data_IF_566922336724
#
_entry.id   IF_566922336724
#
_cell.length_a   1.000
_cell.length_b   1.000
_cell.length_c   1.000
_cell.angle_alpha   90.00
_cell.angle_beta   90.00
_cell.angle_gamma   90.00
#
_symmetry.space_group_name_H-M   'P 1'
#
loop_
_entity.id
_entity.type
_entity.pdbx_description
1 polymer ?
#
# COMPACT_ATOMS: atom_id res chain seq x y z
N UNK A 1 20.71 0.43 18.35
CA UNK A 1 20.92 -1.11 18.39
C UNK A 1 19.61 -1.60 18.41
N UNK A 2 18.18 -2.24 17.58
CA UNK A 2 17.64 -2.42 18.34
C UNK A 2 17.67 -3.69 19.36
N UNK A 3 16.90 -3.73 20.35
CA UNK A 3 17.13 -4.94 21.02
C UNK A 3 16.61 -6.31 20.63
N UNK A 4 17.21 -7.39 20.58
CA UNK A 4 16.32 -8.63 19.88
C UNK A 4 16.70 -8.43 18.67
N UNK A 5 16.90 -8.07 18.19
CA UNK A 5 16.99 -7.44 16.12
C UNK A 5 17.00 -9.20 15.78
N UNK A 6 18.99 -9.49 16.35
CA UNK A 6 19.45 -11.05 15.85
C UNK A 6 18.47 -12.00 15.75
N UNK A 7 17.66 -11.89 16.92
CA UNK A 7 16.79 -13.21 16.95
C UNK A 7 15.42 -12.87 16.21
N UNK A 8 14.89 -11.75 16.27
CA UNK A 8 13.58 -11.60 15.80
C UNK A 8 12.92 -11.19 14.13
N UNK A 9 13.95 -10.61 13.63
CA UNK A 9 14.18 -9.71 12.78
C UNK A 9 14.55 -10.38 11.85
N UNK A 10 14.20 -10.95 10.24
CA UNK A 10 14.45 -11.80 9.38
C UNK A 10 13.86 -10.52 7.96
N UNK A 11 15.60 -10.88 7.23
CA UNK A 11 15.07 -9.81 6.16
C UNK A 11 15.00 -10.63 4.90
N UNK A 12 13.97 -10.40 3.89
CA UNK A 12 13.59 -11.07 3.04
C UNK A 12 13.99 -10.21 1.51
N UNK A 13 14.21 -10.43 1.03
CA UNK A 13 14.81 -10.29 -0.66
C UNK A 13 13.57 -9.75 -1.22
N UNK A 14 12.38 -8.94 -1.71
CA UNK A 14 11.55 -8.94 -2.32
C UNK A 14 11.03 -7.71 -3.03
N UNK A 15 10.57 -7.91 -4.16
CA UNK A 15 10.13 -7.15 -5.09
C UNK A 15 8.42 -7.09 -5.32
N UNK A 16 7.73 -5.72 -4.98
CA UNK A 16 6.71 -5.93 -4.92
C UNK A 16 5.96 -6.27 -5.98
N UNK A 17 6.62 -6.07 -7.35
CA UNK A 17 6.05 -6.83 -8.63
C UNK A 17 6.63 -8.18 -8.69
N UNK A 18 7.21 -8.65 -7.78
CA UNK A 18 7.49 -10.28 -8.13
C UNK A 18 6.65 -10.95 -6.82
N UNK A 19 5.85 -11.78 -7.24
CA UNK A 19 4.38 -12.49 -5.70
C UNK A 19 5.29 -13.63 -5.72
N UNK A 20 6.04 -14.17 -5.73
CA UNK A 20 6.68 -15.40 -4.95
C UNK A 20 7.59 -14.79 -4.32
N UNK A 21 8.37 -14.05 -4.60
CA UNK A 21 9.01 -12.71 -3.85
C UNK A 21 8.13 -12.46 -2.06
N UNK A 22 7.10 -12.00 -2.17
CA UNK A 22 6.58 -11.61 -1.20
C UNK A 22 5.67 -12.80 -0.67
N UNK A 23 4.91 -13.36 -1.31
CA UNK A 23 4.68 -15.19 -0.78
C UNK A 23 5.31 -15.89 -0.09
N UNK A 24 7.06 -15.76 -0.20
CA UNK A 24 8.05 -16.05 0.66
C UNK A 24 8.19 -15.58 1.71
N UNK A 25 7.82 -14.22 1.79
CA UNK A 25 7.84 -13.45 2.91
C UNK A 25 6.89 -12.68 4.20
N UNK A 26 5.51 -13.80 3.47
CA UNK A 26 4.27 -13.47 4.11
C UNK A 26 3.78 -14.73 4.95
N UNK A 27 4.64 -15.82 4.10
CA UNK A 27 4.29 -17.40 4.73
C UNK A 27 4.22 -17.37 6.43
N UNK A 28 3.37 -17.72 6.75
CA UNK A 28 3.62 -17.87 8.28
C UNK A 28 3.34 -16.54 9.58
N UNK A 29 3.05 -15.46 8.98
CA UNK A 29 2.82 -14.40 9.44
C UNK A 29 1.25 -14.17 10.28
N UNK A 30 1.06 -13.70 11.10
CA UNK A 30 -0.38 -13.47 11.75
C UNK A 30 -0.97 -12.28 11.36
N UNK A 31 -0.09 -11.46 10.38
CA UNK A 31 -0.41 -10.12 10.10
C UNK A 31 0.51 -9.70 9.17
N UNK A 32 -0.26 -8.73 8.13
CA UNK A 32 0.99 -7.85 7.46
C UNK A 32 0.65 -6.46 7.15
N UNK A 33 1.54 -5.46 7.55
CA UNK A 33 1.89 -4.39 7.50
C UNK A 33 2.13 -3.67 5.91
N UNK A 34 1.32 -3.63 4.80
CA UNK A 34 1.86 -2.88 3.51
C UNK A 34 2.04 -1.57 3.45
N UNK A 35 3.67 -1.57 3.93
CA UNK A 35 4.11 -0.29 3.64
C UNK A 35 4.67 0.73 2.63
N UNK A 36 5.01 -0.73 1.76
CA UNK A 36 5.89 -0.31 0.45
C UNK A 36 5.11 0.13 -0.86
N UNK A 37 5.70 1.67 -1.62
CA UNK A 37 4.95 1.94 -2.27
C UNK A 37 5.66 2.74 -2.90
N UNK A 38 5.71 3.15 -4.54
CA UNK A 38 6.67 4.58 -4.63
C UNK A 38 5.75 5.66 -4.65
N UNK A 39 6.73 6.55 -4.22
CA UNK A 39 7.24 7.99 -3.95
C UNK A 39 7.63 8.47 -4.96
N UNK A 40 6.85 8.89 -6.18
CA UNK A 40 7.35 9.65 -7.03
C UNK A 40 6.02 10.62 -7.77
N UNK A 41 5.96 11.88 -8.26
CA UNK A 41 4.99 12.19 -9.35
C UNK A 41 5.02 11.88 -10.55
N UNK A 42 5.57 10.65 -10.99
CA UNK A 42 5.50 9.86 -12.39
C UNK A 42 4.31 9.13 -12.37
N UNK A 43 3.07 9.39 -12.68
CA UNK A 43 1.85 8.03 -12.77
C UNK A 43 2.34 6.99 -13.42
N UNK A 44 3.30 6.95 -14.54
CA UNK A 44 3.20 5.54 -14.96
C UNK A 44 4.39 4.42 -14.40
N UNK A 45 5.11 5.02 -13.38
CA UNK A 45 6.18 4.41 -11.89
C UNK A 45 5.28 4.64 -11.12
N UNK A 46 4.10 5.10 -10.79
CA UNK A 46 3.93 5.21 -9.38
C UNK A 46 2.20 4.20 -9.50
N UNK A 47 1.29 4.54 -10.55
CA UNK A 47 -0.06 3.79 -10.10
C UNK A 47 -0.06 2.20 -10.31
N UNK A 48 1.03 1.80 -12.03
CA UNK A 48 0.60 0.43 -11.62
C UNK A 48 1.31 -0.23 -10.69
N UNK A 49 2.69 -0.41 -10.36
CA UNK A 49 3.05 -0.64 -9.48
C UNK A 49 2.58 -0.41 -8.19
N UNK A 50 1.66 0.65 -7.62
CA UNK A 50 1.21 0.58 -6.58
C UNK A 50 0.26 -0.28 -6.34
N UNK A 51 -0.65 -0.21 -7.65
CA UNK A 51 -1.88 -1.18 -7.89
C UNK A 51 -1.37 -2.79 -7.61
N UNK A 52 -0.66 -3.62 -8.32
CA UNK A 52 0.10 -4.51 -8.70
C UNK A 52 0.79 -5.28 -7.63
N UNK A 53 1.65 -3.86 -7.23
CA UNK A 53 2.17 -4.54 -5.41
C UNK A 53 1.39 -4.76 -4.03
N UNK A 54 0.30 -3.75 -4.21
CA UNK A 54 -0.71 -3.72 -3.25
C UNK A 54 -1.47 -5.40 -3.27
N UNK A 55 -2.17 -5.62 -4.59
CA UNK A 55 -2.84 -6.82 -5.12
C UNK A 55 -2.17 -8.15 -4.73
N UNK A 56 -0.42 -8.28 -5.11
CA UNK A 56 0.69 -9.01 -4.88
C UNK A 56 0.51 -8.82 -2.96
N UNK A 57 0.42 -8.34 -2.53
CA UNK A 57 0.73 -8.31 -0.79
C UNK A 57 -0.77 -8.90 -0.50
N UNK A 58 -2.05 -8.50 -0.96
CA UNK A 58 -3.53 -9.18 -0.19
C UNK A 58 -3.81 -10.32 -0.23
N UNK A 59 -2.98 -11.03 -2.12
CA UNK A 59 -3.21 -12.28 -2.46
C UNK A 59 -2.51 -13.06 -1.95
N UNK A 60 -0.86 -12.62 -1.17
CA UNK A 60 -0.17 -13.46 -0.82
C UNK A 60 -0.57 -13.89 0.76
N UNK A 61 -0.85 -12.38 1.26
CA UNK A 61 -1.75 -12.45 2.75
C UNK A 61 -2.90 -13.69 2.28
N UNK A 62 -3.43 -13.93 1.60
CA UNK A 62 -4.74 -14.58 1.45
C UNK A 62 -4.11 -15.68 1.03
N UNK A 63 -3.35 -16.65 0.37
CA UNK A 63 -3.56 -17.46 0.12
C UNK A 63 -2.46 -18.29 1.54
N UNK A 64 -1.54 -17.66 2.77
CA UNK A 64 -0.97 -17.86 3.36
C UNK A 64 -2.26 -17.79 4.95
N UNK A 65 -3.41 -17.64 4.38
CA UNK A 65 -4.44 -17.69 5.96
C UNK A 65 -4.01 -16.46 7.07
N UNK A 66 -3.47 -15.44 6.38
CA UNK A 66 -3.38 -14.37 7.41
C UNK A 66 -4.60 -13.33 7.90
N UNK A 67 -4.90 -13.09 9.05
CA UNK A 67 -6.11 -12.82 9.04
C UNK A 67 -6.47 -11.14 8.95
N UNK A 68 -5.08 -10.78 8.82
CA UNK A 68 -5.06 -9.24 8.90
C UNK A 68 -3.94 -8.42 7.75
N UNK A 69 -4.38 -7.79 7.00
CA UNK A 69 -3.65 -6.99 6.55
C UNK A 69 -3.68 -4.95 6.93
N UNK A 70 -2.67 -4.55 7.02
CA UNK A 70 -2.79 -3.41 7.53
C UNK A 70 -2.39 -2.48 6.22
N UNK A 71 -2.73 -1.43 5.29
CA UNK A 71 -2.71 -1.40 4.58
C UNK A 71 -2.13 0.70 4.68
N UNK A 72 -0.95 0.90 4.27
CA UNK A 72 -0.27 2.41 4.79
C UNK A 72 -1.03 3.19 3.02
N UNK A 73 -2.21 3.84 3.05
CA UNK A 73 -2.75 4.57 2.11
C UNK A 73 -2.27 6.34 2.68
N UNK A 74 -2.33 7.09 1.78
CA UNK A 74 -2.20 8.52 1.90
C UNK A 74 -3.35 9.45 1.73
N UNK A 75 -3.66 10.58 2.26
CA UNK A 75 -4.41 12.03 2.54
C UNK A 75 -4.75 11.84 1.20
N UNK A 76 -3.58 11.99 0.17
CA UNK A 76 -4.35 12.28 -1.27
C UNK A 76 -4.90 11.31 -2.06
N UNK A 77 -5.55 10.07 -1.67
CA UNK A 77 -7.13 9.21 -2.13
C UNK A 77 -8.04 10.12 -1.09
N UNK A 78 -8.06 11.22 -0.38
CA UNK A 78 -9.32 11.90 0.13
C UNK A 78 -9.34 12.91 -0.24
N UNK A 79 -8.08 13.74 -0.38
CA UNK A 79 -8.98 15.20 -0.11
C UNK A 79 -8.73 16.12 -1.37
N UNK A 80 -7.81 15.11 -2.82
CA UNK A 80 -8.06 15.76 -3.80
C UNK A 80 -9.00 15.53 -4.49
N UNK A 81 -10.34 16.20 -4.98
CA UNK A 81 -11.04 16.97 -5.22
C UNK A 81 -11.13 18.32 -5.27
N UNK A 82 -11.14 19.06 -6.38
CA UNK A 82 -11.49 20.37 -6.49
C UNK A 82 -13.14 20.61 -6.27
N UNK A 83 -13.81 19.62 -6.75
CA UNK A 83 -15.60 19.81 -5.98
C UNK A 83 -16.13 19.69 -4.48
N UNK A 84 -14.74 19.45 -4.21
CA UNK A 84 -15.41 19.66 -2.56
C UNK A 84 -15.61 20.50 -1.96
N UNK A 85 -16.86 20.57 -1.11
CA UNK A 85 -17.19 21.84 -0.40
C UNK A 85 -16.00 22.34 0.30
N UNK A 86 -15.85 23.42 0.79
CA UNK A 86 -14.35 23.75 1.74
C UNK A 86 -14.82 23.89 2.88
N UNK A 87 -16.42 23.58 3.32
CA UNK A 87 -17.28 23.40 4.78
C UNK A 87 -17.13 22.16 4.84
N UNK A 88 -16.72 21.21 4.15
CA UNK A 88 -17.25 19.59 4.19
C UNK A 88 -16.53 19.06 5.60
N UNK A 89 -16.52 18.43 6.48
CA UNK A 89 -15.64 17.79 7.35
C UNK A 89 -15.53 16.14 6.55
N UNK A 90 -13.62 16.20 6.33
CA UNK A 90 -13.36 15.37 5.91
C UNK A 90 -13.22 13.82 6.44
N UNK A 91 -13.70 13.01 6.09
CA UNK A 91 -13.91 11.52 6.89
C UNK A 91 -13.04 10.51 6.16
N UNK A 92 -13.50 9.32 6.63
CA UNK A 92 -12.83 7.86 6.13
C UNK A 92 -14.02 8.02 5.04
N UNK A 93 -15.03 8.51 4.77
CA UNK A 93 -16.42 8.52 3.18
C UNK A 93 -15.62 9.46 2.03
N UNK A 94 -14.45 10.27 2.55
CA UNK A 94 -14.41 11.25 1.63
C UNK A 94 -13.47 10.64 0.47
N UNK A 95 -13.59 10.21 -0.92
CA UNK A 95 -12.44 10.49 -1.63
C UNK A 95 -12.18 11.21 -2.73
N UNK A 96 -10.71 11.29 -3.58
CA UNK A 96 -10.23 12.13 -4.31
C UNK A 96 -10.90 11.74 -5.52
N UNK A 97 -11.01 12.85 -6.84
CA UNK A 97 -11.15 12.40 -7.83
C UNK A 97 -10.38 12.48 -8.79
N UNK A 98 -10.92 10.99 -9.32
CA UNK A 98 -9.81 10.65 -10.26
C UNK A 98 -9.63 11.03 -11.29
N UNK A 99 -10.59 11.78 -12.09
CA UNK A 99 -10.35 12.77 -13.57
C UNK A 99 -9.59 13.96 -13.14
N UNK A 100 -9.63 14.44 -12.27
CA UNK A 100 -8.88 15.43 -11.69
C UNK A 100 -7.23 15.53 -11.70
N UNK A 101 -7.38 14.00 -10.78
CA UNK A 101 -6.07 13.05 -10.46
C UNK A 101 -5.00 12.87 -11.84
N UNK A 102 -6.17 12.20 -13.24
CA UNK A 102 -5.33 12.16 -14.12
C UNK A 102 -4.99 13.71 -15.01
N UNK A 103 -5.89 14.73 -14.79
CA UNK A 103 -5.47 16.26 -15.84
C UNK A 103 -3.94 16.90 -14.82
N UNK A 104 -4.32 17.16 -13.33
CA UNK A 104 -3.56 17.90 -12.93
C UNK A 104 -1.98 17.54 -12.76
N UNK A 105 -1.59 16.64 -13.94
CA UNK A 105 -0.07 15.93 -13.31
C UNK A 105 0.37 15.72 -15.29
#
# INVERSE_FOLDING_TARGET
QFDGADIRLQLFKADLTDFDSIQSAVSGCDGVFHLASPVTDDPVQMVDPSIQGTLNVLNAALQAGVPRVVMTSSIGAVSMDPHMDPNVVVDESCWSNLEYRKETK
#
